data_IF_556972690223
#
_entry.id   IF_556972690223
#
_cell.length_a   1.000
_cell.length_b   1.000
_cell.length_c   1.000
_cell.angle_alpha   90.00
_cell.angle_beta   90.00
_cell.angle_gamma   90.00
#
_symmetry.space_group_name_H-M   'P 1'
#
loop_
_entity.id
_entity.type
_entity.pdbx_description
1 polymer ?
#
# COMPACT_ATOMS: atom_id res chain seq x y z
N UNK A 1 21.86 53.28 -47.42
CA UNK A 1 21.89 51.58 -47.24
C UNK A 1 21.77 51.63 -45.63
N UNK A 2 20.58 50.92 -44.93
CA UNK A 2 20.48 50.94 -43.47
C UNK A 2 19.79 49.87 -42.80
N UNK A 3 20.79 48.71 -42.46
CA UNK A 3 19.75 47.16 -42.13
C UNK A 3 19.27 47.14 -41.11
N UNK A 4 17.82 47.08 -40.72
CA UNK A 4 17.78 46.80 -39.53
C UNK A 4 17.80 45.72 -39.07
N UNK A 5 18.60 45.36 -38.06
CA UNK A 5 18.97 44.66 -36.98
C UNK A 5 17.89 44.25 -36.10
N UNK A 6 17.20 43.23 -37.24
CA UNK A 6 16.03 42.19 -36.47
C UNK A 6 16.87 41.45 -35.08
N UNK A 7 16.37 41.92 -33.80
CA UNK A 7 16.63 41.90 -32.46
C UNK A 7 16.23 40.48 -32.23
N UNK A 8 17.42 39.48 -31.80
CA UNK A 8 17.30 37.95 -31.48
C UNK A 8 16.10 37.48 -30.07
N UNK A 9 15.20 38.77 -29.87
CA UNK A 9 14.18 38.59 -28.81
C UNK A 9 13.10 38.11 -28.95
N UNK A 10 12.51 37.73 -30.43
CA UNK A 10 11.50 38.08 -31.12
C UNK A 10 11.71 35.81 -31.18
N UNK A 11 12.64 35.16 -31.01
CA UNK A 11 12.72 33.74 -31.26
C UNK A 11 12.82 33.29 -29.77
N UNK A 12 12.78 33.79 -28.26
CA UNK A 12 12.77 33.26 -27.17
C UNK A 12 11.53 33.88 -26.70
N UNK A 13 10.76 34.27 -26.96
CA UNK A 13 9.42 33.98 -26.82
C UNK A 13 7.99 32.69 -27.34
N UNK A 14 8.99 32.50 -28.42
CA UNK A 14 8.37 31.07 -28.75
C UNK A 14 8.59 30.15 -27.17
N UNK A 15 9.92 29.86 -27.61
CA UNK A 15 10.30 28.62 -26.78
C UNK A 15 10.12 28.86 -25.26
N UNK A 16 9.41 30.06 -24.77
CA UNK A 16 8.49 29.78 -23.34
C UNK A 16 7.51 30.16 -23.86
N UNK A 17 6.70 30.25 -24.92
CA UNK A 17 5.32 29.68 -24.57
C UNK A 17 4.89 28.44 -25.83
N UNK A 18 6.02 27.63 -26.12
CA UNK A 18 5.99 26.46 -26.50
C UNK A 18 6.48 25.58 -25.31
N UNK A 19 7.33 25.90 -24.18
CA UNK A 19 7.58 24.71 -22.78
C UNK A 19 6.41 25.19 -22.21
N UNK A 20 5.41 26.17 -21.99
CA UNK A 20 4.47 26.13 -21.65
C UNK A 20 3.29 25.03 -22.27
N UNK A 21 3.27 25.49 -23.74
CA UNK A 21 1.98 24.93 -24.22
C UNK A 21 2.33 22.98 -24.36
N UNK A 22 3.52 22.95 -24.76
CA UNK A 22 4.17 21.06 -24.04
C UNK A 22 3.83 21.36 -22.58
N UNK A 23 3.71 21.94 -21.56
CA UNK A 23 3.24 21.97 -20.31
C UNK A 23 2.01 21.97 -20.19
N UNK A 24 1.53 22.37 -21.28
CA UNK A 24 -0.53 22.50 -20.88
C UNK A 24 -1.18 21.59 -21.99
N UNK A 25 -0.19 20.71 -23.10
CA UNK A 25 -1.06 20.02 -23.41
C UNK A 25 -0.66 18.48 -22.75
N UNK A 26 -0.86 18.08 -21.86
CA UNK A 26 -1.04 17.08 -21.27
C UNK A 26 -2.25 16.48 -20.62
N UNK A 27 -3.06 16.33 -21.29
CA UNK A 27 -4.65 15.98 -20.42
C UNK A 27 -4.02 15.03 -19.53
N UNK A 28 -3.78 15.44 -18.13
CA UNK A 28 -3.41 14.01 -17.62
C UNK A 28 -4.59 13.17 -16.98
N UNK A 29 -4.62 12.23 -18.17
CA UNK A 29 -5.64 11.21 -17.67
C UNK A 29 -5.03 10.19 -17.31
N UNK A 30 -6.01 8.86 -16.71
CA UNK A 30 -5.52 8.11 -15.25
C UNK A 30 -4.05 7.23 -15.81
N UNK A 31 -3.37 7.64 -17.15
CA UNK A 31 -2.60 6.66 -17.87
C UNK A 31 -1.10 7.36 -17.35
N UNK A 32 -1.61 9.01 -17.90
CA UNK A 32 -0.02 9.69 -18.04
C UNK A 32 0.44 9.75 -16.28
N UNK A 33 -0.76 10.01 -15.48
CA UNK A 33 -0.38 10.87 -13.88
C UNK A 33 0.71 9.49 -13.77
N UNK A 34 0.39 8.60 -13.64
CA UNK A 34 0.89 7.20 -13.46
C UNK A 34 2.14 6.97 -14.45
N UNK A 35 2.73 8.00 -15.13
CA UNK A 35 3.57 8.06 -15.85
C UNK A 35 4.00 6.93 -16.94
N UNK A 36 2.61 6.33 -17.49
CA UNK A 36 2.79 6.05 -18.70
C UNK A 36 2.50 6.75 -20.35
N UNK A 37 2.68 6.64 -21.94
CA UNK A 37 2.02 7.15 -22.48
C UNK A 37 1.31 7.38 -23.22
N UNK A 38 -0.18 6.50 -22.59
CA UNK A 38 -0.98 6.55 -22.86
C UNK A 38 -1.60 4.98 -22.71
N UNK A 39 -3.10 4.64 -23.01
CA UNK A 39 -3.81 3.43 -22.81
C UNK A 39 -3.12 2.50 -23.46
N UNK A 40 -2.32 2.33 -24.63
CA UNK A 40 -1.90 1.58 -25.50
C UNK A 40 -0.50 1.25 -24.44
N UNK A 41 0.53 2.10 -23.85
CA UNK A 41 1.51 1.73 -23.07
C UNK A 41 1.14 0.98 -22.23
N UNK A 42 0.52 1.37 -21.28
CA UNK A 42 -0.53 0.72 -20.32
C UNK A 42 -0.56 -0.89 -20.46
N UNK A 43 -1.61 -0.75 -21.84
CA UNK A 43 -2.22 -2.40 -22.11
C UNK A 43 -0.38 -3.19 -22.26
N UNK A 44 0.41 -2.99 -23.20
CA UNK A 44 1.58 -3.29 -23.62
C UNK A 44 2.59 -4.04 -22.38
N UNK A 45 2.54 -2.66 -21.69
CA UNK A 45 3.55 -3.37 -20.10
C UNK A 45 2.39 -4.23 -19.21
N UNK A 46 1.18 -4.37 -19.38
CA UNK A 46 0.66 -4.83 -18.27
C UNK A 46 0.40 -6.32 -19.14
N UNK A 47 0.37 -6.25 -20.12
CA UNK A 47 0.46 -7.84 -20.70
C UNK A 47 1.58 -8.45 -21.09
N UNK A 48 2.75 -7.88 -21.09
CA UNK A 48 4.09 -8.32 -20.60
C UNK A 48 4.18 -9.13 -19.31
N UNK A 49 3.72 -8.37 -18.23
CA UNK A 49 3.79 -9.03 -16.69
C UNK A 49 3.02 -10.27 -16.98
N UNK A 50 1.92 -10.68 -17.72
CA UNK A 50 0.88 -11.79 -17.62
C UNK A 50 1.57 -12.84 -18.55
N UNK A 51 2.77 -12.65 -19.43
CA UNK A 51 3.19 -13.81 -19.92
C UNK A 51 4.53 -14.39 -19.44
N UNK A 52 5.13 -13.78 -18.19
CA UNK A 52 6.25 -14.47 -17.15
C UNK A 52 6.11 -14.62 -15.87
N UNK A 53 4.62 -14.84 -15.44
CA UNK A 53 3.95 -14.19 -14.74
C UNK A 53 3.95 -14.55 -13.25
N UNK A 54 4.46 -15.86 -12.98
CA UNK A 54 4.57 -15.67 -11.49
C UNK A 54 5.88 -15.15 -10.44
N UNK A 55 6.89 -15.47 -11.66
CA UNK A 55 8.34 -15.02 -10.77
C UNK A 55 8.40 -13.59 -10.32
N UNK A 56 7.87 -12.54 -11.60
CA UNK A 56 7.92 -11.31 -11.49
C UNK A 56 7.14 -10.67 -10.38
N UNK A 57 5.71 -10.92 -10.59
CA UNK A 57 4.61 -10.72 -9.54
C UNK A 57 5.16 -11.21 -8.15
N UNK A 58 5.49 -12.31 -7.81
CA UNK A 58 6.34 -12.67 -6.92
C UNK A 58 7.23 -11.85 -6.52
N UNK A 59 8.43 -11.20 -6.93
CA UNK A 59 9.19 -10.31 -7.07
C UNK A 59 8.81 -9.21 -6.61
N UNK A 60 7.57 -8.78 -6.96
CA UNK A 60 6.55 -7.32 -7.39
C UNK A 60 6.15 -7.72 -5.45
N UNK A 61 5.40 -8.27 -5.48
CA UNK A 61 5.18 -8.77 -3.91
C UNK A 61 6.39 -8.80 -2.41
N UNK A 62 7.12 -9.47 -2.97
CA UNK A 62 8.68 -9.18 -2.24
C UNK A 62 9.53 -8.10 -1.96
N UNK A 63 9.28 -6.86 -2.84
CA UNK A 63 9.61 -5.88 -2.93
C UNK A 63 8.93 -4.99 -1.92
N UNK A 64 7.38 -5.30 -2.11
CA UNK A 64 6.49 -4.71 -1.17
C UNK A 64 6.33 -5.33 0.37
N UNK A 65 6.52 -6.22 0.86
CA UNK A 65 6.55 -6.92 2.07
C UNK A 65 8.19 -6.83 2.59
N UNK A 66 8.85 -6.42 1.65
CA UNK A 66 10.01 -6.10 2.38
C UNK A 66 10.17 -4.33 2.85
N UNK A 67 9.24 -3.55 2.94
CA UNK A 67 9.12 -2.44 2.83
C UNK A 67 8.41 -2.16 4.00
N UNK A 68 7.18 -2.87 4.36
CA UNK A 68 6.22 -2.75 5.41
C UNK A 68 7.38 -4.02 6.45
N UNK A 69 8.31 -4.59 6.59
CA UNK A 69 9.18 -5.09 7.40
C UNK A 69 10.40 -4.00 7.54
N UNK A 70 10.71 -3.32 6.73
CA UNK A 70 11.79 -2.18 7.03
C UNK A 70 11.46 -1.15 7.73
N UNK A 71 10.16 -0.82 7.38
CA UNK A 71 9.25 -0.07 8.03
C UNK A 71 8.80 -0.44 10.02
N UNK A 72 8.36 -1.76 10.14
CA UNK A 72 8.51 -2.26 11.24
C UNK A 72 9.56 -2.14 12.12
N UNK A 73 10.64 -2.11 11.27
CA UNK A 73 12.00 -2.42 12.37
C UNK A 73 12.71 -1.31 12.37
N UNK A 74 12.53 -0.27 11.98
CA UNK A 74 12.81 0.73 11.95
C UNK A 74 11.84 1.74 13.11
N UNK A 75 10.37 1.66 13.43
CA UNK A 75 9.69 1.93 13.91
C UNK A 75 9.89 1.13 15.51
N UNK A 76 10.30 -0.21 15.58
CA UNK A 76 10.64 -0.75 16.58
C UNK A 76 11.18 -0.21 18.25
N UNK A 77 12.12 0.37 18.05
CA UNK A 77 12.78 1.30 19.29
C UNK A 77 11.70 1.82 20.16
N UNK A 78 11.32 3.01 19.33
CA UNK A 78 10.58 3.89 20.17
C UNK A 78 8.82 3.85 19.71
N UNK A 79 8.53 2.36 19.25
CA UNK A 79 6.79 2.16 19.42
C UNK A 79 6.45 0.76 19.88
N UNK A 80 5.77 0.91 20.86
CA UNK A 80 5.66 -1.13 21.70
C UNK A 80 5.05 -1.67 20.54
N UNK A 81 3.74 -0.85 19.58
CA UNK A 81 3.24 -1.45 18.36
C UNK A 81 3.76 -2.45 17.09
N UNK A 82 4.95 -1.50 16.95
CA UNK A 82 5.95 -2.03 15.83
C UNK A 82 6.92 -2.75 17.09
N UNK A 83 7.06 -3.15 17.99
CA UNK A 83 7.76 -3.80 18.75
C UNK A 83 7.20 -5.25 18.59
N UNK A 84 6.08 -5.09 19.03
CA UNK A 84 4.88 -6.58 18.89
C UNK A 84 4.98 -7.12 17.31
N UNK A 85 4.38 -6.28 16.53
CA UNK A 85 4.81 -6.80 15.42
C UNK A 85 5.83 -7.12 14.93
N UNK A 86 7.01 -7.02 14.66
CA UNK A 86 8.16 -7.26 14.67
C UNK A 86 8.65 -8.33 15.61
N UNK A 87 8.47 -8.49 16.24
CA UNK A 87 8.95 -9.84 17.09
C UNK A 87 7.24 -10.92 16.69
N UNK A 88 6.61 -11.00 16.30
CA UNK A 88 5.55 -11.90 16.01
C UNK A 88 6.31 -12.53 13.90
N UNK A 89 6.79 -11.23 13.61
CA UNK A 89 7.69 -11.25 12.56
C UNK A 89 8.85 -12.24 11.59
N UNK A 90 9.85 -12.42 13.34
CA UNK A 90 10.76 -12.04 13.14
C UNK A 90 11.59 -13.19 13.26
N UNK A 91 10.57 -14.52 13.21
CA UNK A 91 11.47 -16.09 13.13
C UNK A 91 11.01 -16.71 11.78
N UNK A 92 10.40 -15.88 11.17
CA UNK A 92 9.26 -16.52 9.71
C UNK A 92 10.39 -15.95 8.57
N UNK A 93 11.10 -17.15 8.06
CA UNK A 93 12.41 -16.72 7.27
C UNK A 93 12.21 -16.35 6.11
N UNK A 94 10.63 -16.62 5.22
CA UNK A 94 10.40 -16.68 3.57
C UNK A 94 9.60 -15.24 3.37
N UNK A 95 9.53 -15.15 2.55
CA UNK A 95 8.53 -13.32 2.49
C UNK A 95 6.78 -13.60 2.12
N UNK A 96 6.52 -15.35 1.88
CA UNK A 96 4.94 -15.70 2.34
C UNK A 96 4.76 -16.07 3.51
N UNK A 97 5.76 -16.42 4.66
CA UNK A 97 5.77 -17.07 6.17
C UNK A 97 5.46 -15.69 6.85
N UNK A 98 6.16 -14.66 6.29
CA UNK A 98 6.00 -13.48 7.45
C UNK A 98 4.60 -12.77 7.09
N UNK A 99 3.76 -12.84 6.04
CA UNK A 99 2.93 -12.58 5.26
C UNK A 99 1.92 -13.17 5.94
N UNK A 100 1.46 -14.41 5.81
CA UNK A 100 1.39 -15.17 6.51
C UNK A 100 1.06 -15.06 8.32
N UNK A 101 1.63 -14.87 8.83
CA UNK A 101 2.40 -14.29 10.20
C UNK A 101 1.51 -13.34 10.46
N UNK A 102 1.88 -11.87 10.07
CA UNK A 102 1.20 -10.59 9.87
C UNK A 102 -0.14 -10.90 9.95
N UNK A 103 -0.86 -11.11 8.61
CA UNK A 103 -2.33 -11.79 8.66
C UNK A 103 -2.60 -12.23 9.53
N UNK A 104 -2.62 -13.55 10.15
CA UNK A 104 -2.63 -14.26 10.94
C UNK A 104 -2.85 -13.50 12.07
N UNK A 105 -1.74 -13.04 12.40
CA UNK A 105 -1.96 -11.88 13.59
C UNK A 105 -2.82 -10.59 13.42
N UNK A 106 -2.99 -9.77 12.15
CA UNK A 106 -3.53 -8.57 12.31
C UNK A 106 -5.79 -9.38 12.35
N UNK A 107 -5.69 -10.46 12.25
CA UNK A 107 -7.05 -11.35 11.61
C UNK A 107 -7.47 -11.36 13.93
N UNK A 108 -6.32 -12.11 14.45
CA UNK A 108 -6.66 -12.03 15.97
C UNK A 108 -6.92 -10.97 16.18
N UNK A 109 -6.33 -10.15 16.01
CA UNK A 109 -6.36 -8.55 16.61
C UNK A 109 -7.73 -8.17 16.35
N UNK A 110 -8.41 -8.37 15.21
CA UNK A 110 -9.78 -7.99 15.10
C UNK A 110 -10.78 -8.73 15.49
N UNK A 111 -10.18 -10.31 16.11
CA UNK A 111 -11.45 -10.98 16.77
C UNK A 111 -11.36 -10.80 18.19
N UNK A 112 -9.59 -10.39 18.31
CA UNK A 112 -10.32 -9.90 20.24
C UNK A 112 -10.99 -8.69 20.52
N UNK A 113 -10.93 -7.42 19.17
CA UNK A 113 -11.82 -6.31 19.71
C UNK A 113 -12.69 -6.60 19.10
N UNK A 114 -13.46 -7.02 18.31
CA UNK A 114 -14.95 -7.59 17.98
C UNK A 114 -15.50 -8.28 19.22
N UNK A 115 -14.59 -9.12 19.67
CA UNK A 115 -15.54 -9.73 21.06
C UNK A 115 -15.30 -8.99 22.35
N UNK A 116 -14.29 -8.23 22.20
CA UNK A 116 -14.58 -7.20 23.52
C UNK A 116 -15.69 -6.16 23.34
N UNK A 117 -15.99 -5.66 21.99
CA UNK A 117 -17.27 -5.17 21.87
C UNK A 117 -18.80 -5.77 21.60
N UNK A 118 -18.69 -6.80 21.63
CA UNK A 118 -19.98 -7.63 21.30
C UNK A 118 -20.20 -7.99 22.99
N UNK A 119 -19.19 -8.49 23.98
CA UNK A 119 -19.10 -8.63 25.42
C UNK A 119 -19.91 -7.37 26.30
N UNK A 120 -19.50 -6.35 25.94
CA UNK A 120 -19.33 -4.96 26.17
C UNK A 120 -18.51 -5.00 27.23
N UNK A 121 -18.02 -5.08 27.63
CA UNK A 121 -16.87 -5.42 28.39
C UNK A 121 -16.29 -4.38 28.44
N UNK A 122 -16.01 -3.08 29.27
CA UNK A 122 -14.93 -1.75 29.47
C UNK A 122 -13.88 -2.11 30.63
N UNK A 123 -13.02 -3.31 29.84
CA UNK A 123 -11.98 -3.56 30.37
C UNK A 123 -10.79 -2.42 30.77
N UNK A 124 -11.13 -2.24 31.86
CA UNK A 124 -10.53 -1.01 32.71
C UNK A 124 -9.95 -1.50 33.72
N UNK A 125 -8.77 -2.45 33.19
CA UNK A 125 -8.12 -3.67 34.26
C UNK A 125 -8.37 -5.11 34.06
N UNK A 126 -8.37 -6.02 33.47
CA UNK A 126 -8.00 -7.02 33.54
C UNK A 126 -6.60 -7.68 34.50
N UNK A 127 -7.02 -8.34 35.28
CA UNK A 127 -6.06 -9.00 36.48
C UNK A 127 -5.29 -9.86 35.44
N UNK A 128 -3.93 -9.83 35.58
CA UNK A 128 -3.21 -10.17 34.46
C UNK A 128 -3.44 -12.02 34.74
N UNK A 129 -4.25 -12.46 36.01
CA UNK A 129 -4.58 -14.06 35.82
C UNK A 129 -5.37 -14.60 34.67
N UNK A 130 -6.20 -13.48 33.91
CA UNK A 130 -7.30 -13.66 33.08
C UNK A 130 -6.87 -13.76 31.62
N UNK A 131 -5.32 -13.04 31.36
CA UNK A 131 -4.69 -13.23 30.31
C UNK A 131 -4.28 -14.22 29.52
N UNK A 132 -4.35 -15.79 30.25
CA UNK A 132 -3.96 -17.02 29.87
C UNK A 132 -5.28 -17.78 29.36
N UNK A 133 -6.44 -17.34 29.70
CA UNK A 133 -7.94 -17.61 28.86
C UNK A 133 -7.97 -17.12 27.67
N UNK A 134 -7.83 -16.13 26.78
CA UNK A 134 -7.51 -15.84 25.63
C UNK A 134 -6.63 -16.71 24.81
N UNK A 135 -5.76 -17.31 25.12
CA UNK A 135 -4.98 -18.10 24.34
C UNK A 135 -5.88 -20.16 24.34
N UNK A 136 -6.44 -19.99 25.07
CA UNK A 136 -7.16 -21.07 24.96
C UNK A 136 -8.58 -21.48 24.18
N UNK A 137 -9.20 -20.33 23.94
CA UNK A 137 -10.32 -20.54 23.65
C UNK A 137 -9.98 -20.53 21.68
N UNK A 138 -8.86 -20.31 21.24
CA UNK A 138 -8.30 -20.34 19.37
C UNK A 138 -8.51 -21.78 19.37
N UNK A 139 -8.64 -23.42 20.44
CA UNK A 139 -8.21 -24.37 20.30
C UNK A 139 -6.91 -25.10 19.86
N UNK A 140 -5.92 -23.90 20.06
CA UNK A 140 -4.37 -24.65 19.83
C UNK A 140 -3.76 -25.07 21.03
N UNK A 141 -3.32 -26.49 21.16
CA UNK A 141 -2.76 -26.55 22.74
C UNK A 141 -1.45 -26.43 22.47
N UNK A 142 -0.88 -25.38 22.79
CA UNK A 142 0.68 -25.00 22.80
C UNK A 142 1.36 -25.79 23.87
N UNK A 143 2.67 -26.27 23.61
CA UNK A 143 3.28 -26.72 25.13
C UNK A 143 3.36 -25.85 26.03
N UNK A 144 3.88 -26.07 27.11
CA UNK A 144 3.94 -25.49 28.07
C UNK A 144 5.42 -25.05 28.25
N UNK A 145 6.21 -25.16 27.14
CA UNK A 145 7.37 -24.48 27.22
C UNK A 145 7.27 -23.44 26.12
N UNK A 146 6.61 -23.53 25.35
CA UNK A 146 6.07 -21.99 24.27
C UNK A 146 5.07 -20.69 25.10
N UNK A 147 4.06 -21.33 26.34
CA UNK A 147 3.61 -21.16 27.13
C UNK A 147 4.58 -19.70 27.88
N UNK A 148 5.52 -20.80 27.96
CA UNK A 148 6.70 -20.00 29.27
C UNK A 148 7.81 -18.95 28.10
N UNK A 149 7.35 -19.61 26.70
CA UNK A 149 8.45 -18.37 26.01
C UNK A 149 7.26 -16.95 26.19
N UNK A 150 6.08 -17.17 25.27
CA UNK A 150 5.32 -16.32 25.06
C UNK A 150 4.96 -15.37 26.67
N UNK A 151 5.18 -16.13 27.56
CA UNK A 151 5.06 -15.41 29.19
C UNK A 151 6.17 -14.06 29.28
N UNK A 152 7.49 -15.15 29.00
CA UNK A 152 8.43 -14.37 28.59
C UNK A 152 8.81 -13.62 27.87
N UNK A 153 8.16 -13.24 26.91
CA UNK A 153 8.23 -12.88 25.31
C UNK A 153 7.50 -10.92 25.60
N UNK A 154 6.38 -11.38 26.39
CA UNK A 154 5.46 -10.23 26.70
C UNK A 154 4.89 -10.41 27.72
N UNK A 155 4.47 -9.06 28.71
CA UNK A 155 4.00 -8.65 28.85
C UNK A 155 3.04 -8.14 27.83
N UNK A 156 1.88 -8.81 27.65
CA UNK A 156 0.61 -8.39 26.68
C UNK A 156 -0.17 -8.00 28.24
N UNK A 157 -0.21 -7.00 28.50
CA UNK A 157 -1.04 -5.99 29.14
C UNK A 157 -1.61 -6.12 28.45
N UNK A 158 -3.08 -6.29 29.15
CA UNK A 158 -4.54 -6.85 28.25
C UNK A 158 -5.13 -5.87 28.60
N UNK A 159 -4.74 -4.96 27.71
CA UNK A 159 -5.66 -3.60 27.39
C UNK A 159 -6.31 -2.97 26.36
N UNK A 160 -7.59 -3.32 26.13
CA UNK A 160 -8.13 -2.89 24.56
C UNK A 160 -6.84 -1.90 23.46
N UNK A 161 -6.88 -0.97 24.39
CA UNK A 161 -5.68 -0.42 23.82
C UNK A 161 -4.31 -0.80 23.21
N UNK A 162 -3.75 -1.54 23.47
CA UNK A 162 -2.79 -2.21 22.99
C UNK A 162 -3.04 -3.04 22.00
N UNK A 163 -4.19 -3.80 21.22
CA UNK A 163 -4.30 -4.48 20.50
C UNK A 163 -4.79 -3.90 19.30
N UNK A 164 -5.90 -2.38 20.05
CA UNK A 164 -5.84 -0.61 19.08
C UNK A 164 -4.74 -0.26 18.01
N UNK A 165 -4.01 -0.30 19.36
CA UNK A 165 -2.41 0.24 18.79
C UNK A 165 -1.70 0.03 17.42
N UNK A 166 -1.48 -1.74 18.20
CA UNK A 166 -0.83 -2.74 17.12
C UNK A 166 -2.28 -2.87 15.99
N UNK A 167 -3.02 -2.92 15.71
CA UNK A 167 -3.92 -2.75 14.70
C UNK A 167 -4.04 -1.79 13.42
N UNK A 168 -4.03 -0.78 14.40
CA UNK A 168 -3.95 0.69 14.03
C UNK A 168 -2.44 0.76 12.98
N UNK A 169 -1.72 0.28 14.28
CA UNK A 169 -0.44 0.23 12.92
C UNK A 169 -0.22 -0.58 11.96
N UNK A 170 -0.67 -1.68 12.10
CA UNK A 170 -0.78 -2.55 10.86
C UNK A 170 -1.80 -1.67 9.38
N UNK A 171 -2.56 -1.20 10.07
CA UNK A 171 -3.29 -0.98 8.95
C UNK A 171 -3.21 1.05 8.46
N UNK A 172 -2.25 1.82 9.38
CA UNK A 172 -1.63 2.72 8.89
C UNK A 172 -0.49 2.03 7.80
N UNK A 173 0.36 1.40 7.65
CA UNK A 173 1.22 1.04 6.98
C UNK A 173 0.71 0.17 5.44
N UNK A 174 -0.43 -0.43 6.06
CA UNK A 174 -1.45 -0.57 4.72
C UNK A 174 -2.13 0.62 4.11
N UNK A 175 -1.98 1.51 4.44
CA UNK A 175 -2.77 2.84 3.83
C UNK A 175 -1.49 3.44 2.99
N UNK A 176 -0.12 3.50 3.66
CA UNK A 176 0.87 4.24 3.14
C UNK A 176 1.62 3.60 1.86
N UNK A 177 1.61 2.21 1.95
CA UNK A 177 1.92 1.59 0.89
C UNK A 177 1.01 1.91 -0.24
N UNK A 178 -0.71 1.82 -0.22
CA UNK A 178 -1.63 1.49 -0.43
C UNK A 178 -1.68 -0.19 -1.22
N UNK A 179 -1.93 -1.10 -0.12
CA UNK A 179 -2.35 -2.11 -0.30
C UNK A 179 -2.55 -2.72 0.88
N UNK A 180 -3.65 -3.66 1.29
CA UNK A 180 -3.37 -4.34 2.04
C UNK A 180 -2.59 -5.53 2.14
N UNK A 181 -2.72 -6.67 3.35
CA UNK A 181 -1.96 -7.70 3.64
C UNK A 181 -3.10 -9.03 2.73
N UNK A 182 -3.74 -8.93 3.04
CA UNK A 182 -4.87 -9.31 2.30
C UNK A 182 -4.62 -9.56 0.72
N UNK A 183 -4.93 -8.15 0.08
CA UNK A 183 -4.17 -8.08 -1.14
C UNK A 183 -3.14 -8.83 -1.72
N UNK A 184 -2.06 -7.95 -1.03
CA UNK A 184 -0.77 -8.96 -1.19
C UNK A 184 -0.69 -10.47 -0.91
N UNK A 185 -1.22 -10.88 -0.37
CA UNK A 185 -1.33 -12.41 -0.19
C UNK A 185 -2.18 -13.41 -1.61
N UNK A 186 -3.41 -12.33 -1.92
CA UNK A 186 -4.05 -12.68 -2.95
C UNK A 186 -3.50 -12.27 -4.57
N UNK A 187 -2.32 -12.21 -4.80
CA UNK A 187 -1.18 -11.71 -5.78
C UNK A 187 -1.81 -11.56 -6.59
N UNK A 188 -2.09 -12.71 -7.35
CA UNK A 188 -2.72 -12.66 -8.59
C UNK A 188 -3.98 -12.12 -8.67
N UNK A 189 -5.12 -12.36 -8.03
CA UNK A 189 -6.29 -11.10 -8.18
C UNK A 189 -6.16 -9.77 -8.09
N UNK A 190 -5.08 -9.28 -7.52
CA UNK A 190 -4.62 -8.56 -7.26
C UNK A 190 -2.83 -7.76 -8.20
N UNK A 191 -3.13 -8.01 -9.24
CA UNK A 191 -1.93 -7.66 -9.93
C UNK A 191 -1.46 -6.65 -10.57
N UNK A 192 -2.38 -5.99 -11.08
CA UNK A 192 -2.55 -4.67 -11.15
C UNK A 192 -1.92 -3.88 -10.66
N UNK A 193 -2.70 -3.89 -9.27
CA UNK A 193 -2.71 -3.00 -8.06
C UNK A 193 -0.84 -3.56 -7.84
N UNK A 194 -0.59 -4.18 -7.43
CA UNK A 194 0.88 -4.94 -7.11
C UNK A 194 1.93 -4.15 -8.42
N UNK A 195 1.69 -4.27 -9.70
CA UNK A 195 2.13 -3.75 -10.24
C UNK A 195 2.59 -2.30 -10.39
N UNK A 196 1.35 -1.70 -10.46
CA UNK A 196 1.02 -0.37 -10.38
C UNK A 196 1.66 0.65 -9.28
N UNK A 197 1.49 0.15 -7.99
CA UNK A 197 2.37 0.61 -6.93
C UNK A 197 3.96 0.20 -6.59
N UNK A 198 4.24 -0.55 -7.38
CA UNK A 198 5.82 -1.07 -7.54
C UNK A 198 6.49 -0.25 -8.84
N UNK A 199 5.51 0.53 -9.73
CA UNK A 199 6.40 1.02 -11.34
C UNK A 199 6.11 2.66 -10.73
N UNK A 200 4.91 2.81 -9.65
CA UNK A 200 5.07 4.40 -9.47
C UNK A 200 6.08 4.78 -8.12
N UNK A 201 6.55 3.63 -7.87
CA UNK A 201 7.06 3.96 -6.25
C UNK A 201 8.41 5.45 -6.48
N UNK A 202 9.40 5.13 -7.81
CA UNK A 202 9.86 6.70 -8.03
C UNK A 202 9.25 7.45 -8.03
N UNK A 203 8.31 7.26 -9.20
CA UNK A 203 7.79 8.74 -9.02
C UNK A 203 6.96 9.53 -8.23
N UNK A 204 6.38 9.27 -6.95
CA UNK A 204 5.73 9.28 -5.63
C UNK A 204 7.09 10.37 -5.21
N UNK A 205 8.65 10.15 -5.19
CA UNK A 205 9.40 10.49 -4.39
C UNK A 205 10.02 11.59 -5.36
N UNK A 206 10.05 12.05 -6.36
CA UNK A 206 10.02 12.72 -7.70
C UNK A 206 9.03 13.96 -7.75
N UNK A 207 7.50 13.07 -7.54
CA UNK A 207 6.52 14.04 -7.92
C UNK A 207 5.56 14.29 -6.29
N UNK A 208 5.46 14.87 -5.02
CA UNK A 208 5.20 14.24 -3.89
C UNK A 208 3.42 14.93 -4.58
N UNK A 209 3.30 16.22 -5.08
CA UNK A 209 2.29 16.90 -5.46
C UNK A 209 0.77 16.13 -6.55
N UNK A 210 1.66 14.88 -6.92
CA UNK A 210 0.52 14.08 -7.64
C UNK A 210 0.58 12.82 -6.95
N UNK A 211 0.26 12.57 -5.64
CA UNK A 211 0.27 11.29 -4.56
C UNK A 211 -0.91 10.75 -4.65
N UNK A 212 -2.06 12.22 -4.30
CA UNK A 212 -3.34 12.07 -4.46
C UNK A 212 -4.45 11.25 -5.44
N UNK A 213 -4.02 11.71 -6.60
CA UNK A 213 -4.29 11.58 -8.63
C UNK A 213 -3.55 10.42 -8.54
N UNK A 214 -2.88 9.98 -8.50
CA UNK A 214 -2.05 8.32 -8.71
C UNK A 214 -2.72 7.63 -7.37
N UNK A 215 -3.02 7.60 -6.40
CA UNK A 215 -3.61 6.64 -5.41
C UNK A 215 -5.28 6.71 -5.99
N UNK A 216 -5.91 7.53 -6.61
CA UNK A 216 -7.00 7.70 -7.56
C UNK A 216 -6.93 6.67 -8.56
N UNK A 217 -5.80 7.06 -9.22
CA UNK A 217 -5.76 6.71 -10.75
C UNK A 217 -5.22 5.15 -10.48
N UNK A 218 -4.44 4.70 -9.59
CA UNK A 218 -4.31 3.10 -8.90
C UNK A 218 -5.99 2.34 -8.73
N UNK A 219 -6.35 2.98 -7.88
CA UNK A 219 -7.99 2.41 -7.60
C UNK A 219 -8.85 1.89 -8.76
N UNK A 220 -8.71 3.10 -9.51
CA UNK A 220 -9.55 3.15 -11.24
C UNK A 220 -8.54 2.31 -11.71
N UNK A 221 -7.75 2.12 -12.60
CA UNK A 221 -6.81 1.60 -13.45
C UNK A 221 -6.99 -0.19 -12.12
N UNK A 222 -6.97 -0.63 -11.46
CA UNK A 222 -6.91 -1.61 -11.08
C UNK A 222 -8.33 -2.69 -10.75
N UNK A 223 -9.54 -1.94 -11.23
CA UNK A 223 -10.89 -2.02 -10.72
C UNK A 223 -11.10 -2.32 -12.73
N UNK A 224 -11.15 -3.56 -13.24
CA UNK A 224 -11.51 -3.75 -14.85
C UNK A 224 -13.09 -2.98 -15.15
N UNK A 225 -14.01 -3.16 -14.36
CA UNK A 225 -15.08 -2.01 -14.39
C UNK A 225 -14.81 -0.69 -14.36
N UNK A 226 -14.39 -0.24 -13.22
CA UNK A 226 -13.98 1.08 -13.80
C UNK A 226 -12.79 1.91 -14.12
N UNK A 227 -12.37 0.79 -14.54
CA UNK A 227 -11.49 1.31 -15.94
C UNK A 227 -11.92 1.23 -16.96
N UNK A 228 -12.86 0.61 -17.33
CA UNK A 228 -13.96 -0.06 -18.33
C UNK A 228 -14.81 1.85 -18.74
N UNK A 229 -15.29 2.12 -17.24
CA UNK A 229 -16.17 3.25 -17.01
C UNK A 229 -15.27 4.60 -17.64
N UNK A 230 -14.18 4.26 -17.32
CA UNK A 230 -13.70 5.45 -17.19
C UNK A 230 -13.31 5.47 -18.91
N UNK A 231 -12.91 4.65 -19.72
CA UNK A 231 -12.19 4.30 -21.05
C UNK A 231 -13.34 4.86 -21.82
N UNK A 232 -14.56 3.94 -21.53
CA UNK A 232 -16.06 4.77 -22.12
C UNK A 232 -16.27 5.74 -22.30
N UNK A 233 -16.22 6.77 -21.08
CA UNK A 233 -16.81 7.99 -20.29
C UNK A 233 -15.67 9.12 -21.14
N UNK A 234 -14.27 8.71 -21.29
CA UNK A 234 -13.75 9.63 -21.99
C UNK A 234 -14.09 9.66 -24.00
N UNK A 235 -13.93 8.28 -24.34
CA UNK A 235 -14.35 8.16 -25.38
C UNK A 235 -15.64 8.84 -26.28
N UNK A 236 -16.43 8.76 -25.13
CA UNK A 236 -17.84 9.74 -24.91
C UNK A 236 -18.30 10.96 -24.74
N UNK A 237 -16.53 11.66 -24.42
CA UNK A 237 -16.36 13.29 -23.95
C UNK A 237 -16.98 13.34 -22.48
N UNK A 238 -17.48 12.26 -21.93
CA UNK A 238 -18.56 12.65 -20.63
C UNK A 238 -17.49 13.01 -19.09
N UNK A 239 -16.33 12.39 -19.32
CA UNK A 239 -15.41 12.58 -18.41
C UNK A 239 -14.66 13.45 -19.10
N UNK A 240 -13.73 14.68 -18.30
CA UNK A 240 -12.40 15.32 -18.73
C UNK A 240 -11.37 14.33 -17.61
N UNK A 241 -10.35 13.96 -18.46
CA UNK A 241 -9.18 13.70 -17.64
C UNK A 241 -8.75 14.12 -16.54
N UNK A 242 -8.14 13.50 -15.87
CA UNK A 242 -7.94 13.32 -14.20
C UNK A 242 -7.02 15.24 -14.04
N UNK A 243 -6.85 15.92 -15.33
CA UNK A 243 -5.98 16.80 -14.72
C UNK A 243 -6.78 17.92 -15.96
N UNK A 244 -6.97 19.29 -15.65
CA UNK A 244 -7.08 20.37 -16.41
C UNK A 244 -6.67 21.47 -15.65
N UNK A 245 -5.57 21.72 -15.56
CA UNK A 245 -5.24 22.79 -15.34
C UNK A 245 -4.33 24.23 -16.42
#
# INVERSE_FOLDING_TARGET
MGAIKISKSLFSRSNKITKQYDELIVEKNLYTVLGFKGREDFKNKTSKLFNNDEKQLKKLQDKLCHRFEKKIKGDKGNNKAAQNINNTIKESKTTGSKLDSLLEFKKQLQSFLKDQNDQGIVLNAIDPASAARVIEVSGINPKERDIKKLKKAQPLTSNKQDFENALGYIESQEKAIGITLEELREYKKHSIKILLLNYIDSLRKKYPKLHSKREEAIATLSSNELKNFYDKSVEKGVLQPLASY
#
